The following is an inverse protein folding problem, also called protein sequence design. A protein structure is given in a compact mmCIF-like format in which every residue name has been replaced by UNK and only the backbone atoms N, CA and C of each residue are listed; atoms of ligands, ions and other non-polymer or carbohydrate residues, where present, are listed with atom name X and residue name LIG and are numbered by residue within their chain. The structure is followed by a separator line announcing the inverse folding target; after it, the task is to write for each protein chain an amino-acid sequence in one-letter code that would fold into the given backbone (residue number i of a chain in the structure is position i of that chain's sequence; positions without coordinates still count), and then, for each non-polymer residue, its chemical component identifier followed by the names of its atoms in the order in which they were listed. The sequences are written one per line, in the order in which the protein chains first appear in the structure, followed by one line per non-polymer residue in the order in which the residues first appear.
data_IF_132621082981
#
_entry.id   IF_132621082981
#
_cell.length_a   1.000
_cell.length_b   1.000
_cell.length_c   1.000
_cell.angle_alpha   90.00
_cell.angle_beta   90.00
_cell.angle_gamma   90.00
#
_symmetry.space_group_name_H-M   'P 1'
#
loop_
_entity.id
_entity.type
_entity.pdbx_description
1 polymer ?
#
# COMPACT_ATOMS: atom_id res chain seq x y z
N UNK A 1 12.70 0.68 10.79
CA UNK A 1 12.76 -0.15 9.69
C UNK A 1 12.75 0.77 8.22
N UNK A 2 13.39 0.87 7.66
CA UNK A 2 13.48 1.76 6.37
C UNK A 2 12.53 0.34 5.34
N UNK A 3 11.82 0.83 4.17
CA UNK A 3 11.21 0.14 3.11
C UNK A 3 11.35 1.11 1.70
N UNK A 4 11.15 0.47 1.07
CA UNK A 4 11.17 0.89 -0.27
C UNK A 4 10.53 -0.02 -1.66
N UNK A 5 9.58 0.42 -2.45
CA UNK A 5 9.44 -0.43 -3.84
C UNK A 5 9.56 0.89 -4.72
N UNK A 6 9.07 0.27 -6.14
CA UNK A 6 9.14 0.83 -7.16
C UNK A 6 8.53 0.72 -8.30
N UNK A 7 7.76 1.27 -9.28
CA UNK A 7 7.09 1.03 -10.26
C UNK A 7 7.39 1.28 -10.75
N UNK A 8 7.70 0.33 -12.42
CA UNK A 8 8.58 0.63 -13.56
C UNK A 8 7.73 0.63 -14.76
N UNK A 9 7.32 1.43 -15.84
CA UNK A 9 7.19 1.37 -17.04
C UNK A 9 8.30 0.89 -17.73
N UNK A 10 7.82 -0.20 -18.98
CA UNK A 10 8.88 -0.20 -20.18
C UNK A 10 8.15 -0.49 -21.30
N UNK A 11 8.57 0.63 -22.09
CA UNK A 11 7.25 0.37 -23.74
C UNK A 11 7.39 -1.16 -24.36
N UNK A 12 8.07 -2.05 -23.92
CA UNK A 12 7.65 -3.88 -24.30
C UNK A 12 7.60 -4.59 -23.12
N UNK A 13 7.60 -4.20 -21.57
CA UNK A 13 7.32 -4.92 -20.57
C UNK A 13 6.33 -4.76 -19.89
N UNK A 14 5.55 -3.18 -20.16
CA UNK A 14 4.38 -3.02 -19.56
C UNK A 14 5.21 -2.18 -17.89
N UNK A 15 3.84 -2.23 -17.44
CA UNK A 15 4.14 -1.85 -15.81
C UNK A 15 4.14 -3.17 -15.01
N UNK A 16 5.56 -2.79 -13.88
CA UNK A 16 5.23 -3.53 -12.65
C UNK A 16 5.79 -2.67 -11.46
N UNK A 17 5.26 -3.01 -10.56
CA UNK A 17 5.51 -3.09 -8.97
C UNK A 17 6.70 -4.01 -8.78
N UNK A 18 7.57 -3.36 -8.12
CA UNK A 18 8.54 -4.17 -7.10
C UNK A 18 8.97 -3.81 -5.86
N UNK A 19 9.27 -4.21 -4.74
CA UNK A 19 9.60 -4.42 -3.94
C UNK A 19 11.42 -3.88 -3.44
N UNK A 20 11.44 -2.87 -2.94
CA UNK A 20 13.16 -3.29 -2.24
C UNK A 20 14.15 -3.21 -1.35
N UNK A 21 14.85 -3.76 -1.00
CA UNK A 21 15.64 -4.39 0.12
C UNK A 21 14.85 -3.66 1.55
N UNK A 22 14.43 -4.05 2.36
CA UNK A 22 13.74 -3.70 3.34
C UNK A 22 15.30 -3.82 4.48
N UNK A 23 15.17 -2.58 5.42
CA UNK A 23 16.84 -2.68 6.31
C UNK A 23 16.14 -2.07 7.69
N UNK A 24 16.25 -2.61 8.17
CA UNK A 24 16.43 -2.69 9.94
C UNK A 24 18.01 -2.65 10.50
N UNK A 25 18.12 -0.94 10.48
CA UNK A 25 20.02 -0.80 10.87
C UNK A 25 20.79 -0.81 9.75
N UNK A 26 21.60 -1.49 9.80
CA UNK A 26 22.54 -2.30 9.19
C UNK A 26 22.62 -2.91 8.00
N UNK A 27 20.94 -3.93 8.30
CA UNK A 27 20.86 -5.25 8.15
C UNK A 27 20.17 -4.75 7.28
N UNK A 28 20.64 -5.61 5.85
CA UNK A 28 19.31 -5.16 4.81
C UNK A 28 18.30 -7.00 4.40
N UNK A 29 16.98 -6.92 4.30
CA UNK A 29 15.92 -8.02 4.01
C UNK A 29 16.23 -8.24 2.40
N UNK A 30 17.20 -8.78 1.62
CA UNK A 30 17.40 -8.62 -0.11
C UNK A 30 15.99 -9.56 -0.36
N UNK A 31 14.69 -8.89 -0.89
CA UNK A 31 13.50 -9.77 -1.29
C UNK A 31 13.05 -8.74 -2.12
N UNK A 32 12.76 -9.47 -3.63
CA UNK A 32 12.27 -9.36 -4.53
C UNK A 32 11.37 -9.70 -4.90
N UNK A 33 9.68 -9.15 -5.03
CA UNK A 33 8.51 -9.70 -4.82
C UNK A 33 8.54 -8.58 -6.55
N UNK A 34 7.44 -9.26 -7.67
CA UNK A 34 7.46 -8.17 -8.64
C UNK A 34 5.80 -8.71 -8.49
N UNK A 35 5.13 -7.52 -9.10
CA UNK A 35 3.32 -7.79 -9.26
C UNK A 35 3.32 -6.07 -10.65
N UNK A 36 2.90 -7.15 -11.74
CA UNK A 36 2.39 -6.39 -13.08
C UNK A 36 0.83 -5.56 -12.34
N UNK A 37 1.06 -4.52 -12.80
CA UNK A 37 -0.21 -3.54 -12.64
C UNK A 37 -0.89 -2.72 -13.90
N UNK A 38 -2.08 -2.71 -13.91
CA UNK A 38 -3.05 -2.03 -15.02
C UNK A 38 -2.68 -0.62 -14.97
N UNK A 39 -2.69 -0.08 -16.41
CA UNK A 39 -3.42 -0.49 -17.63
C UNK A 39 -2.63 -0.94 -18.56
N UNK A 40 -1.03 -1.52 -17.72
CA UNK A 40 -0.41 -1.82 -19.47
C UNK A 40 0.21 -3.59 -18.77
N UNK A 41 -0.22 -4.44 -18.83
CA UNK A 41 -0.43 -5.98 -18.53
C UNK A 41 0.53 -6.61 -19.31
N UNK A 42 1.66 -6.14 -19.76
CA UNK A 42 2.13 -6.64 -20.93
C UNK A 42 4.04 -7.68 -20.36
N UNK A 43 3.80 -7.44 -19.12
CA UNK A 43 4.46 -8.58 -18.15
C UNK A 43 4.15 -10.17 -17.83
N UNK A 44 2.92 -9.99 -18.86
CA UNK A 44 2.34 -11.45 -18.33
C UNK A 44 3.64 -12.81 -19.02
N UNK A 45 4.63 -12.75 -18.52
CA UNK A 45 5.35 -13.89 -18.78
C UNK A 45 5.59 -14.84 -17.85
N UNK A 46 5.27 -16.25 -17.88
CA UNK A 46 5.88 -16.98 -16.79
C UNK A 46 5.30 -16.89 -15.84
N UNK A 47 4.42 -17.14 -14.70
CA UNK A 47 4.23 -17.58 -13.71
C UNK A 47 4.11 -16.12 -12.40
N UNK A 48 3.32 -15.20 -13.19
CA UNK A 48 3.32 -13.93 -12.77
C UNK A 48 1.64 -14.06 -12.36
N UNK A 49 1.28 -13.06 -11.24
CA UNK A 49 0.06 -13.01 -10.36
C UNK A 49 -0.47 -12.16 -11.66
N UNK A 50 -1.88 -12.23 -11.36
CA UNK A 50 -3.34 -11.28 -12.48
C UNK A 50 -2.45 -9.76 -12.14
N UNK A 51 -2.47 -9.03 -13.20
CA UNK A 51 -2.82 -7.65 -12.87
C UNK A 51 -3.30 -7.13 -12.02
N UNK A 52 -2.66 -5.98 -11.34
CA UNK A 52 -3.39 -5.63 -10.30
C UNK A 52 -3.62 -4.19 -10.35
N UNK A 53 -4.64 -3.43 -9.98
CA UNK A 53 -4.68 -1.73 -9.47
C UNK A 53 -4.04 -1.65 -8.37
N UNK A 54 -2.90 -0.09 -8.87
CA UNK A 54 -2.42 0.54 -7.52
C UNK A 54 -3.41 0.04 -6.30
N UNK A 55 -4.51 0.75 -5.96
CA UNK A 55 -5.32 0.91 -4.92
C UNK A 55 -5.97 -0.65 -4.11
N UNK A 56 -5.77 -1.87 -4.98
CA UNK A 56 -5.71 -2.77 -4.34
C UNK A 56 -4.17 -3.48 -3.57
N UNK A 57 -3.23 -3.02 -4.21
CA UNK A 57 -1.78 -3.28 -3.59
C UNK A 57 -1.88 -2.67 -1.72
N UNK A 58 -2.04 -0.87 -2.05
CA UNK A 58 -2.32 -0.29 -1.13
C UNK A 58 -3.35 -1.28 -0.06
N UNK A 59 -4.25 -1.42 -0.27
CA UNK A 59 -5.50 -1.93 0.16
C UNK A 59 -5.46 -3.35 1.00
N UNK A 60 -4.16 -3.89 0.13
CA UNK A 60 -3.83 -5.25 0.35
C UNK A 60 -2.35 -5.33 1.83
N UNK A 61 -1.92 -3.97 1.71
CA UNK A 61 -1.12 -3.74 2.78
C UNK A 61 -1.41 -3.56 4.25
N UNK A 62 -2.71 -2.39 3.88
CA UNK A 62 -3.84 -2.05 4.96
C UNK A 62 -4.53 -2.80 5.75
N UNK A 63 -4.50 -3.97 5.25
CA UNK A 63 -5.65 -5.07 5.77
C UNK A 63 -4.39 -6.03 6.42
N UNK A 64 -3.44 -6.49 5.42
CA UNK A 64 -2.26 -7.08 6.02
C UNK A 64 -1.65 -6.94 7.48
N UNK A 65 -1.61 -5.32 7.24
CA UNK A 65 -0.71 -4.64 8.28
C UNK A 65 -1.89 -4.82 10.05
N UNK A 66 -2.93 -4.56 9.26
CA UNK A 66 -3.99 -4.70 10.63
C UNK A 66 -3.82 -6.00 11.04
N UNK A 67 -4.18 -6.88 10.34
CA UNK A 67 -4.83 -8.52 10.31
C UNK A 67 -3.50 -9.05 11.05
N UNK A 68 -2.05 -8.88 10.67
CA UNK A 68 -0.69 -9.46 11.47
C UNK A 68 -0.53 -9.07 12.97
N UNK A 69 -1.00 -7.40 13.01
CA UNK A 69 -1.00 -6.64 14.15
C UNK A 69 -1.76 -7.35 15.22
N UNK A 70 -2.89 -7.79 14.87
CA UNK A 70 -3.88 -8.28 15.75
C UNK A 70 -3.82 -9.90 16.09
N UNK A 71 -3.19 -10.54 15.52
CA UNK A 71 -2.62 -11.71 15.45
C UNK A 71 -1.69 -12.03 16.54
N UNK A 72 -0.65 -11.19 16.26
CA UNK A 72 0.59 -10.94 17.38
C UNK A 72 0.24 -10.43 18.46
N UNK A 73 -0.94 -9.80 18.83
CA UNK A 73 -1.04 -9.10 19.92
C UNK A 73 -2.38 -10.34 20.87
N UNK A 74 -3.09 -11.01 19.92
CA UNK A 74 -3.92 -12.01 20.29
C UNK A 74 -2.11 -13.29 20.69
N UNK A 75 -1.48 -13.44 19.94
CA UNK A 75 -0.50 -14.38 20.44
C UNK A 75 -0.31 -13.90 21.84
N UNK A 76 0.70 -12.97 21.61
CA UNK A 76 1.06 -12.79 22.86
C UNK A 76 0.24 -12.62 24.03
N UNK A 77 -1.31 -12.62 24.01
CA UNK A 77 -1.69 -12.75 25.40
C UNK A 77 -1.92 -14.62 25.48
N UNK A 78 -1.44 -15.67 24.59
CA UNK A 78 -1.19 -16.53 24.72
C UNK A 78 -2.50 -17.53 24.43
N UNK A 79 -3.46 -16.79 23.57
CA UNK A 79 -4.73 -16.74 22.22
C UNK A 79 -4.18 -17.69 21.04
N UNK A 80 -4.88 -19.20 21.27
CA UNK A 80 -4.59 -20.00 20.21
C UNK A 80 -5.63 -19.60 19.34
N UNK A 81 -6.10 -19.41 17.92
CA UNK A 81 -6.20 -19.00 16.81
C UNK A 81 -6.66 -19.88 16.13
N UNK A 82 -8.16 -20.85 15.60
CA UNK A 82 -8.13 -21.55 14.59
C UNK A 82 -8.70 -20.75 13.08
N UNK A 83 -9.24 -19.82 13.41
CA UNK A 83 -9.32 -19.06 11.88
C UNK A 83 -9.53 -17.38 12.78
N UNK A 84 -8.83 -16.46 11.65
CA UNK A 84 -8.86 -15.20 11.99
C UNK A 84 -8.85 -14.40 10.08
N UNK A 85 -9.72 -13.92 9.80
CA UNK A 85 -10.41 -13.12 8.78
C UNK A 85 -10.63 -11.78 8.61
N UNK A 86 -10.59 -10.94 7.70
CA UNK A 86 -10.89 -9.27 8.04
C UNK A 86 -11.41 -9.54 6.29
N UNK A 87 -13.04 -8.80 6.18
CA UNK A 87 -13.88 -8.59 5.18
C UNK A 87 -13.43 -6.89 4.91
N UNK A 88 -13.13 -6.49 4.10
CA UNK A 88 -12.50 -5.33 3.94
C UNK A 88 -13.48 -4.49 2.51
N UNK A 89 -14.13 -3.52 2.98
CA UNK A 89 -14.81 -2.79 1.73
C UNK A 89 -14.04 -1.61 2.28
N UNK A 90 -14.48 -0.61 0.92
CA UNK A 90 -13.42 0.87 0.63
C UNK A 90 -14.31 1.40 -0.36
N UNK A 91 -14.74 2.84 -0.54
CA UNK A 91 -14.79 3.31 -1.65
C UNK A 91 -13.83 4.38 -1.12
N UNK A 92 -13.42 5.13 -2.65
CA UNK A 92 -12.55 5.78 -3.23
C UNK A 92 -13.00 6.57 -3.97
N UNK A 93 -12.90 8.18 -3.41
CA UNK A 93 -13.55 8.76 -3.94
C UNK A 93 -12.73 9.11 -5.50
N UNK A 94 -13.30 9.51 -6.60
CA UNK A 94 -12.89 9.90 -7.91
C UNK A 94 -11.73 11.32 -7.40
N UNK A 95 -11.02 10.68 -8.73
CA UNK A 95 -10.04 12.27 -8.72
C UNK A 95 -9.76 13.70 -8.80
N UNK A 96 -11.31 14.18 -8.93
CA UNK A 96 -12.04 15.70 -8.68
C UNK A 96 -13.00 15.66 -7.10
N UNK A 97 -13.38 14.55 -6.28
CA UNK A 97 -14.07 14.48 -5.62
C UNK A 97 -13.74 14.56 -4.09
N UNK A 98 -13.76 15.64 -3.34
CA UNK A 98 -13.07 15.92 -2.07
C UNK A 98 -13.80 15.51 -1.11
N UNK A 99 -14.40 14.29 -0.97
CA UNK A 99 -15.44 13.58 -0.57
C UNK A 99 -14.86 12.60 0.76
N UNK A 100 -14.73 12.38 2.43
CA UNK A 100 -14.11 11.08 2.74
C UNK A 100 -13.81 10.01 2.26
N UNK A 101 -12.91 9.20 2.52
CA UNK A 101 -12.41 8.25 2.12
C UNK A 101 -12.66 7.67 3.26
N UNK A 102 -13.93 6.20 2.81
CA UNK A 102 -14.45 5.05 4.02
C UNK A 102 -14.17 3.57 3.84
N UNK A 103 -13.27 3.49 4.70
CA UNK A 103 -13.10 1.50 5.12
C UNK A 103 -13.59 1.30 6.01
N UNK A 104 -14.58 -0.09 5.68
CA UNK A 104 -15.35 -0.95 6.63
C UNK A 104 -14.47 -2.20 6.98
N UNK A 105 -13.94 -2.39 7.99
CA UNK A 105 -13.70 -3.95 8.09
C UNK A 105 -14.82 -4.72 9.18
N UNK A 106 -14.41 -6.13 8.34
CA UNK A 106 -16.02 -7.09 8.82
C UNK A 106 -14.67 -8.18 9.79
N UNK A 107 -14.53 -7.99 10.76
CA UNK A 107 -13.33 -9.16 11.17
C UNK A 107 -14.11 -10.12 11.83
N UNK A 108 -14.16 -11.51 11.10
CA UNK A 108 -14.13 -13.17 11.68
C UNK A 108 -13.24 -13.68 12.06
N UNK A 109 -13.55 -14.41 13.40
CA UNK A 109 -12.54 -15.14 14.07
C UNK A 109 -13.21 -16.63 14.70
N UNK A 110 -12.54 -17.43 15.13
CA UNK A 110 -12.62 -18.71 15.97
C UNK A 110 -11.62 -18.64 16.89
N UNK A 111 -11.99 -18.72 17.76
CA UNK A 111 -10.73 -19.05 18.84
C UNK A 111 -11.72 -19.43 20.46
N UNK A 112 -10.62 -20.06 21.28
CA UNK A 112 -11.48 -20.24 22.77
C UNK A 112 -11.45 -19.37 23.83
N UNK A 113 -11.73 -17.97 23.51
CA UNK A 113 -11.48 -16.86 24.37
C UNK A 113 -12.84 -16.24 24.10
N UNK A 114 -13.04 -14.83 25.12
CA UNK A 114 -13.90 -14.29 25.15
C UNK A 114 -13.72 -13.36 24.31
N UNK A 115 -15.08 -12.48 23.82
CA UNK A 115 -14.83 -11.47 22.33
C UNK A 115 -14.18 -10.12 22.92
N UNK A 116 -14.78 -10.26 24.61
CA UNK A 116 -14.44 -8.56 24.85
C UNK A 116 -12.81 -8.39 24.71
N UNK A 117 -11.58 -9.90 24.99
CA UNK A 117 -10.31 -9.77 24.43
C UNK A 117 -9.86 -9.76 22.60
N UNK A 118 -11.05 -10.26 22.04
CA UNK A 118 -10.59 -9.79 20.22
C UNK A 118 -10.92 -8.36 20.30
N UNK A 119 -12.06 -7.82 21.37
CA UNK A 119 -12.32 -6.36 21.18
C UNK A 119 -11.37 -5.25 21.73
N UNK A 120 -10.25 -5.55 22.47
CA UNK A 120 -9.55 -5.27 23.42
C UNK A 120 -8.20 -4.90 22.18
N UNK A 121 -7.67 -6.19 21.64
CA UNK A 121 -7.25 -5.78 20.65
C UNK A 121 -7.31 -5.22 19.28
N UNK A 122 -8.57 -5.58 18.75
CA UNK A 122 -8.48 -4.64 17.96
C UNK A 122 -8.71 -3.34 17.85
N UNK A 123 -8.93 -2.52 18.94
CA UNK A 123 -8.99 -1.66 19.30
C UNK A 123 -7.51 -0.80 20.06
N UNK A 124 -6.60 -1.68 20.62
CA UNK A 124 -5.31 -1.47 20.58
C UNK A 124 -4.66 -1.30 18.87
N UNK A 125 -4.77 -1.99 17.92
CA UNK A 125 -4.36 -2.43 16.47
C UNK A 125 -4.63 -0.98 16.47
N UNK A 126 -6.17 -0.37 15.87
CA UNK A 126 -6.30 0.85 16.06
C UNK A 126 -5.07 1.72 15.82
N UNK A 127 -4.55 1.89 17.35
CA UNK A 127 -3.37 2.76 17.90
C UNK A 127 -2.56 2.35 17.25
N UNK A 128 -1.81 1.07 17.13
CA UNK A 128 -0.73 0.45 16.86
C UNK A 128 -0.36 0.08 15.51
N UNK A 129 -1.23 -0.28 14.59
CA UNK A 129 -0.96 -0.44 13.55
C UNK A 129 -0.31 0.08 12.46
N UNK A 130 1.41 0.33 11.76
CA UNK A 130 1.69 1.06 11.05
C UNK A 130 0.51 1.82 10.04
N UNK A 131 0.37 1.16 8.90
CA UNK A 131 -0.34 1.10 7.88
C UNK A 131 -1.87 1.86 8.37
N UNK A 132 -2.74 1.11 9.20
CA UNK A 132 -3.88 1.72 9.53
C UNK A 132 -3.46 3.11 9.84
N UNK A 133 -2.40 3.65 10.90
CA UNK A 133 -2.09 4.84 11.79
C UNK A 133 -1.36 5.89 10.20
N UNK A 134 -0.75 5.04 9.38
CA UNK A 134 -0.71 5.83 8.07
C UNK A 134 -1.91 6.29 7.35
N UNK A 135 -2.70 5.59 7.67
CA UNK A 135 -4.46 6.21 6.85
C UNK A 135 -4.89 6.85 7.26
N UNK A 136 -5.07 6.53 9.36
CA UNK A 136 -5.98 7.32 9.96
C UNK A 136 -5.50 8.82 10.38
N UNK A 137 -4.26 9.21 9.92
CA UNK A 137 -3.29 10.45 9.91
C UNK A 137 -3.00 11.18 8.32
N UNK A 138 -3.47 12.29 8.57
CA UNK A 138 -3.19 12.77 7.45
C UNK A 138 -1.96 13.22 6.92
N UNK A 139 -1.11 12.90 6.30
CA UNK A 139 0.32 12.84 6.34
C UNK A 139 1.26 13.54 5.18
N UNK A 140 2.17 14.38 4.51
CA UNK A 140 2.89 15.01 3.86
C UNK A 140 3.56 13.62 2.52
N UNK A 141 3.93 14.31 1.81
CA UNK A 141 4.11 13.45 0.60
C UNK A 141 5.35 14.47 -0.17
N UNK A 142 6.64 13.60 0.15
CA UNK A 142 8.15 13.99 -0.80
C UNK A 142 8.15 13.31 -1.89
N UNK A 143 8.02 14.92 -3.08
CA UNK A 143 8.21 14.25 -4.25
C UNK A 143 9.33 15.11 -4.56
N UNK A 144 10.08 14.23 -5.52
CA UNK A 144 11.31 14.10 -6.20
C UNK A 144 11.69 13.99 -7.67
N UNK A 145 12.51 14.90 -7.86
CA UNK A 145 12.80 14.52 -9.82
C UNK A 145 14.57 15.01 -9.84
N UNK A 146 15.14 14.01 -9.75
CA UNK A 146 16.67 14.77 -9.44
C UNK A 146 16.70 15.38 -7.89
N UNK A 147 17.25 16.63 -8.26
CA UNK A 147 18.40 17.48 -6.94
C UNK A 147 16.80 17.75 -6.30
N UNK A 148 15.73 18.57 -7.76
CA UNK A 148 14.27 18.88 -7.22
C UNK A 148 13.21 18.58 -6.61
N UNK A 149 12.89 18.95 -5.73
CA UNK A 149 11.97 18.56 -3.91
C UNK A 149 10.87 19.56 -4.35
N UNK A 150 9.20 18.76 -3.94
CA UNK A 150 8.47 19.72 -3.83
C UNK A 150 7.70 18.87 -2.32
N UNK A 151 6.90 19.40 -1.52
CA UNK A 151 6.43 18.46 -0.36
C UNK A 151 4.81 19.28 -1.02
N UNK A 152 3.95 17.69 -0.95
CA UNK A 152 2.88 17.41 -0.66
C UNK A 152 2.33 17.39 0.38
N UNK A 153 1.37 18.78 1.17
CA UNK A 153 1.03 18.79 2.47
C UNK A 153 -0.24 17.61 2.28
N UNK A 154 -0.63 17.20 3.67
CA UNK A 154 -2.04 16.75 4.29
C UNK A 154 -2.82 17.76 3.38
N UNK A 155 -4.26 16.85 3.08
CA UNK A 155 -5.35 17.09 2.44
C UNK A 155 -6.57 17.44 3.60
N UNK A 156 -7.38 18.18 3.84
CA UNK A 156 -8.60 18.23 4.78
C UNK A 156 -9.83 17.63 3.42
N UNK A 157 -10.43 16.72 3.92
CA UNK A 157 -11.41 16.31 3.45
C UNK A 157 -12.99 17.50 3.66
N UNK A 158 -14.17 17.46 2.94
CA UNK A 158 -15.21 17.89 3.20
C UNK A 158 -16.20 16.68 3.73
N UNK A 159 -16.64 16.85 4.90
CA UNK A 159 -17.56 16.05 5.80
C UNK A 159 -18.92 15.86 5.23
N UNK A 160 -19.14 16.82 4.20
CA UNK A 160 -20.25 16.93 3.32
C UNK A 160 -20.70 16.03 1.88
N UNK A 161 -19.15 15.76 1.36
CA UNK A 161 -18.89 15.19 0.22
C UNK A 161 -19.66 14.34 -0.14
N UNK A 162 -20.26 13.96 -1.37
CA UNK A 162 -20.79 12.71 -1.41
C UNK A 162 -19.85 11.69 -2.22
N UNK A 163 -19.63 10.59 -1.73
CA UNK A 163 -18.79 9.85 -2.45
C UNK A 163 -19.06 9.14 -3.45
N UNK A 164 -18.63 9.32 -4.84
CA UNK A 164 -18.85 8.39 -5.73
C UNK A 164 -17.21 8.20 -6.17
N UNK A 165 -17.52 7.03 -5.74
CA UNK A 165 -16.09 6.17 -5.77
C UNK A 165 -15.91 5.32 -6.14
N UNK A 166 -13.97 4.93 -6.53
CA UNK A 166 -14.31 3.26 -7.03
C UNK A 166 -14.38 2.73 -5.56
N UNK A 167 -15.39 1.46 -5.71
CA UNK A 167 -15.47 0.14 -4.85
C UNK A 167 -14.61 -0.69 -4.90
N UNK A 168 -14.26 -0.77 -4.01
CA UNK A 168 -12.89 -2.28 -3.74
C UNK A 168 -13.87 -3.14 -2.35
N UNK A 169 -13.90 -4.39 -2.35
CA UNK A 169 -13.98 -5.10 -1.98
C UNK A 169 -13.52 -6.47 -1.74
N UNK A 170 -12.32 -7.30 -0.89
CA UNK A 170 -11.73 -8.33 -0.51
C UNK A 170 -11.27 -8.67 0.74
N UNK A 171 -11.09 -10.53 0.83
CA UNK A 171 -11.02 -10.69 2.37
C UNK A 171 -9.41 -10.62 2.33
N UNK A 172 -8.92 -10.49 3.68
CA UNK A 172 -7.75 -11.13 4.07
C UNK A 172 -7.80 -11.97 5.42
N UNK A 173 -7.13 -13.19 4.98
CA UNK A 173 -6.91 -14.19 6.10
C UNK A 173 -5.72 -14.58 6.52
N UNK A 174 -5.76 -14.79 7.94
CA UNK A 174 -4.50 -15.29 8.63
C UNK A 174 -4.43 -16.83 8.22
N UNK A 175 -3.15 -17.35 7.92
CA UNK A 175 -2.82 -18.47 7.70
C UNK A 175 -2.30 -18.90 8.83
N UNK A 176 -1.02 -18.61 8.95
CA UNK A 176 -0.51 -18.99 10.51
C UNK A 176 1.00 -18.21 10.51
N UNK A 177 1.66 -18.22 11.82
CA UNK A 177 2.21 -16.98 11.63
C UNK A 177 2.17 -15.70 11.86
N UNK A 178 2.72 -15.36 10.80
CA UNK A 178 3.03 -13.52 10.47
C UNK A 178 2.38 -13.83 8.74
N UNK A 179 2.36 -15.29 8.39
CA UNK A 179 1.47 -15.41 6.74
C UNK A 179 0.24 -15.05 6.93
N UNK A 180 -0.70 -14.31 5.75
CA UNK A 180 -2.04 -13.71 5.52
C UNK A 180 -1.51 -14.12 3.99
N UNK A 181 -3.24 -13.77 3.18
CA UNK A 181 -3.39 -13.55 1.98
C UNK A 181 -4.56 -12.78 1.93
N UNK A 182 -4.41 -11.81 1.25
CA UNK A 182 -5.40 -11.45 0.38
C UNK A 182 -5.99 -11.88 -0.50
N UNK A 183 -7.52 -11.74 -0.47
CA UNK A 183 -8.42 -12.78 -1.28
C UNK A 183 -9.32 -11.88 -2.33
N UNK A 184 -9.40 -11.37 -3.52
CA UNK A 184 -9.74 -10.70 -4.32
C UNK A 184 -11.19 -11.54 -5.21
N UNK A 185 -12.35 -10.78 -5.52
CA UNK A 185 -13.34 -11.20 -6.40
C UNK A 185 -12.75 -11.23 -7.42
N UNK A 186 -13.08 -12.54 -8.08
CA UNK A 186 -12.86 -13.21 -9.69
C UNK A 186 -13.02 -11.88 -10.14
N UNK A 187 -12.00 -11.57 -11.85
CA UNK A 187 -12.69 -10.69 -12.68
C UNK A 187 -13.29 -11.09 -13.20
N UNK A 188 -13.65 -10.10 -14.15
CA UNK A 188 -14.86 -10.71 -15.09
C UNK A 188 -14.17 -11.48 -16.40
N UNK A 189 -12.44 -11.40 -16.88
CA UNK A 189 -11.80 -12.23 -17.12
C UNK A 189 -12.02 -14.11 -16.69
N UNK A 190 -12.49 -14.33 -15.50
CA UNK A 190 -12.24 -15.83 -14.61
C UNK A 190 -11.19 -15.68 -13.48
N UNK A 191 -10.42 -14.85 -13.96
CA UNK A 191 -8.56 -15.01 -13.17
C UNK A 191 -9.16 -14.43 -11.14
N UNK A 192 -8.92 -15.66 -10.46
CA UNK A 192 -8.48 -15.50 -9.12
C UNK A 192 -7.44 -14.53 -9.15
N UNK A 193 -7.31 -13.87 -7.91
CA UNK A 193 -6.72 -13.21 -7.44
C UNK A 193 -6.59 -13.31 -5.87
N UNK A 194 -5.31 -14.14 -5.24
CA UNK A 194 -4.99 -14.13 -4.40
C UNK A 194 -3.36 -13.49 -3.92
N UNK A 195 -3.13 -12.75 -3.52
CA UNK A 195 -1.85 -11.87 -2.67
C UNK A 195 -0.81 -12.52 -1.66
N UNK A 196 0.28 -12.76 -1.33
CA UNK A 196 0.66 -13.43 -0.31
C UNK A 196 1.43 -12.18 0.60
N UNK A 197 0.93 -12.58 1.69
CA UNK A 197 1.60 -10.95 2.91
C UNK A 197 2.27 -12.46 3.64
N UNK A 198 3.46 -11.74 3.98
CA UNK A 198 4.64 -12.10 4.47
C UNK A 198 5.45 -11.24 5.37
N UNK A 199 6.31 -11.31 6.50
CA UNK A 199 7.17 -10.45 6.74
C UNK A 199 8.33 -10.67 6.56
N UNK A 200 9.63 -9.81 6.68
CA UNK A 200 11.03 -10.91 6.43
C UNK A 200 11.31 -12.06 7.43
N UNK A 201 12.69 -12.63 7.13
CA UNK A 201 12.81 -13.15 8.48
C UNK A 201 13.07 -12.90 9.53
N UNK A 202 13.62 -11.35 9.55
CA UNK A 202 14.08 -10.60 10.79
C UNK A 202 13.26 -10.21 11.64
N UNK A 203 11.84 -9.92 11.06
CA UNK A 203 10.34 -9.91 11.67
C UNK A 203 9.69 -11.73 11.92
N UNK A 204 10.03 -12.38 12.08
CA UNK A 204 9.79 -13.68 11.96
C UNK A 204 9.09 -14.52 10.76
N UNK A 205 8.98 -13.75 9.63
CA UNK A 205 8.28 -14.32 8.86
C UNK A 205 9.57 -15.16 7.70
N UNK A 206 8.71 -15.95 6.70
CA UNK A 206 9.47 -17.05 5.85
C UNK A 206 9.89 -16.53 4.43
N UNK A 207 10.07 -15.12 3.94
CA UNK A 207 10.01 -14.42 2.94
C UNK A 207 9.28 -14.85 1.94
N UNK A 208 7.59 -15.72 2.04
CA UNK A 208 6.63 -16.04 1.05
C UNK A 208 6.34 -15.07 0.04
N UNK A 209 5.61 -14.03 0.92
CA UNK A 209 5.30 -12.23 0.00
C UNK A 209 5.81 -11.18 0.55
N UNK A 210 5.62 -10.05 -0.44
CA UNK A 210 5.95 -8.60 0.44
C UNK A 210 5.02 -8.64 1.83
N UNK A 211 5.62 -7.68 2.65
CA UNK A 211 5.13 -7.20 3.88
C UNK A 211 4.14 -6.70 3.42
N UNK A 212 3.23 -5.61 4.64
CA UNK A 212 2.47 -4.93 4.63
C UNK A 212 2.66 -3.31 3.95
N UNK A 213 4.04 -2.78 4.55
CA UNK A 213 4.82 -2.16 4.45
C UNK A 213 5.10 -1.39 2.92
N UNK A 214 5.52 -2.69 2.36
CA UNK A 214 5.53 -2.95 0.84
C UNK A 214 5.02 -2.84 0.03
N UNK A 215 3.64 -3.34 0.35
CA UNK A 215 2.36 -3.47 -0.50
C UNK A 215 1.79 -1.97 -0.28
N UNK A 216 1.56 -0.87 0.60
CA UNK A 216 1.45 -0.08 0.56
C UNK A 216 2.39 1.52 -0.37
N UNK A 217 3.84 0.64 -0.49
CA UNK A 217 4.76 1.56 -1.32
C UNK A 217 4.27 0.96 -2.70
N UNK A 218 4.18 -0.05 -3.11
CA UNK A 218 4.37 -0.56 -4.01
C UNK A 218 2.51 -0.33 -4.98
N UNK A 219 1.62 -0.21 -4.23
CA UNK A 219 0.23 1.10 -4.64
C UNK A 219 0.62 2.16 -4.71
N UNK A 220 1.15 2.94 -3.49
CA UNK A 220 1.79 4.61 -3.92
C UNK A 220 2.70 4.14 -5.41
N UNK A 221 3.66 3.92 -5.73
CA UNK A 221 4.54 3.45 -6.93
C UNK A 221 3.65 3.36 -7.92
N UNK A 222 2.64 2.28 -8.04
CA UNK A 222 1.92 2.64 -9.43
C UNK A 222 1.19 2.93 -9.60
N UNK A 223 0.15 3.84 -8.50
CA UNK A 223 -0.58 4.61 -8.94
C UNK A 223 -0.01 6.07 -9.41
N UNK A 224 0.98 6.61 -8.65
CA UNK A 224 2.04 7.23 -9.11
C UNK A 224 2.42 7.81 -10.34
N UNK A 225 2.71 6.36 -10.71
CA UNK A 225 2.89 6.05 -12.50
C UNK A 225 1.80 5.91 -13.40
N UNK A 226 1.14 5.51 -12.39
CA UNK A 226 -0.07 5.99 -13.86
C UNK A 226 -0.69 6.70 -14.09
N UNK A 227 -0.60 7.86 -13.06
CA UNK A 227 -0.79 9.56 -12.54
C UNK A 227 -0.25 10.10 -13.74
N UNK A 228 1.12 10.06 -13.70
CA UNK A 228 2.36 10.70 -14.42
C UNK A 228 2.14 10.22 -16.20
N UNK A 229 2.19 9.06 -16.28
CA UNK A 229 1.44 8.40 -17.41
C UNK A 229 0.26 8.97 -18.05
N UNK A 230 -0.51 9.26 -17.57
CA UNK A 230 -2.11 9.63 -17.92
C UNK A 230 -1.60 11.34 -17.88
N UNK A 231 -0.83 11.71 -17.54
CA UNK A 231 0.00 13.29 -17.54
C UNK A 231 0.26 13.67 -18.74
N UNK A 232 1.92 12.75 -18.85
CA UNK A 232 2.52 13.03 -20.38
C UNK A 232 1.99 12.64 -21.53
N UNK A 233 0.58 11.82 -21.34
CA UNK A 233 -0.42 11.73 -22.34
C UNK A 233 0.35 10.84 -23.71
N UNK A 234 0.36 11.31 -24.89
CA UNK A 234 1.13 10.45 -26.21
C UNK A 234 2.69 10.80 -26.34
N UNK A 235 3.22 11.81 -25.70
CA UNK A 235 4.41 11.40 -26.23
C UNK A 235 5.76 11.10 -25.16
N UNK A 236 4.84 9.45 -25.20
CA UNK A 236 5.55 8.21 -25.26
C UNK A 236 6.56 7.47 -25.90
N UNK A 237 6.52 8.26 -27.15
CA UNK A 237 6.94 7.63 -28.24
C UNK A 237 8.93 8.20 -27.70
N UNK A 238 9.39 8.51 -26.66
CA UNK A 238 11.02 8.57 -26.24
C UNK A 238 11.16 8.32 -25.00
N UNK A 239 10.28 7.48 -24.46
CA UNK A 239 10.51 6.77 -23.16
C UNK A 239 10.92 5.38 -23.38
N UNK A 240 12.18 5.01 -22.95
CA UNK A 240 12.38 4.11 -23.17
C UNK A 240 11.98 2.95 -21.37
N UNK A 241 12.66 3.85 -20.50
CA UNK A 241 11.84 3.27 -19.46
C UNK A 241 11.95 4.57 -18.05
N UNK A 242 10.52 4.41 -17.50
CA UNK A 242 9.88 5.52 -16.29
C UNK A 242 9.64 4.59 -14.90
N UNK A 243 10.61 5.15 -13.81
CA UNK A 243 10.19 4.39 -13.13
C UNK A 243 9.73 5.93 -11.72
N UNK A 244 9.07 5.10 -11.45
CA UNK A 244 8.50 6.00 -9.89
C UNK A 244 8.92 4.75 -8.92
N UNK A 245 9.95 5.50 -7.81
CA UNK A 245 10.31 5.03 -6.30
C UNK A 245 9.81 5.71 -5.46
N UNK A 246 9.36 4.82 -4.48
CA UNK A 246 8.48 4.82 -3.12
C UNK A 246 9.70 4.13 -2.02
N UNK A 247 9.72 5.45 -0.68
CA UNK A 247 10.44 5.15 0.81
C UNK A 247 10.00 5.16 1.76
N UNK A 248 9.86 4.58 2.48
CA UNK A 248 9.22 5.36 3.99
C UNK A 248 10.02 4.87 5.29
N UNK A 249 10.32 4.60 6.06
CA UNK A 249 10.23 4.37 7.26
C UNK A 249 9.19 4.32 8.76
N UNK A 250 9.74 2.75 9.02
CA UNK A 250 8.33 2.76 10.53
C UNK A 250 9.42 2.70 11.48
N UNK A 251 9.21 3.40 12.43
CA UNK A 251 9.84 2.92 14.06
C UNK A 251 9.53 1.70 14.93
N UNK A 252 10.34 0.33 14.31
CA UNK A 252 10.17 -0.45 15.07
C UNK A 252 9.81 -0.48 16.25
N UNK A 253 10.34 0.56 17.17
CA UNK A 253 10.12 0.28 18.70
C UNK A 253 8.54 1.11 18.80
N UNK A 254 7.87 1.99 17.77
CA UNK A 254 6.36 2.10 18.22
C UNK A 254 6.02 0.70 17.64
N UNK A 255 5.69 0.12 16.91
CA UNK A 255 5.39 -0.56 16.17
C UNK A 255 5.56 -1.80 17.08
N UNK A 256 6.81 -2.20 18.24
CA UNK A 256 6.44 -3.19 19.42
C UNK A 256 6.28 -2.73 20.13
N UNK A 257 5.31 -1.29 20.28
CA UNK A 257 5.02 -0.81 21.78
C UNK A 257 6.08 -0.37 23.10
N UNK A 258 6.83 -0.80 22.71
CA UNK A 258 8.53 -0.07 23.31
C UNK A 258 9.45 0.70 23.44
N UNK A 259 8.74 1.86 22.90
CA UNK A 259 8.77 3.28 23.26
C UNK A 259 7.80 4.21 22.61
N UNK A 260 7.30 5.27 23.20
CA UNK A 260 6.55 6.54 22.59
C UNK A 260 6.70 7.15 21.24
N UNK A 261 7.14 6.60 19.67
CA UNK A 261 7.50 7.05 19.34
C UNK A 261 6.28 6.76 17.87
N UNK A 262 6.04 7.62 16.62
CA UNK A 262 5.16 7.63 16.04
C UNK A 262 5.16 6.15 15.23
N UNK A 263 4.15 5.53 15.41
CA UNK A 263 3.68 4.07 14.90
C UNK A 263 3.18 4.02 13.29
N UNK A 264 2.77 5.32 12.49
CA UNK A 264 2.74 5.57 11.10
C UNK A 264 4.30 5.57 10.78
N UNK A 265 3.81 5.68 8.99
CA UNK A 265 5.44 5.69 8.26
C UNK A 265 5.44 6.95 8.12
N UNK A 266 6.61 7.40 8.56
CA UNK A 266 7.26 8.79 8.32
C UNK A 266 8.20 8.71 7.02
N UNK A 267 8.25 9.83 6.99
CA UNK A 267 9.06 10.66 5.51
C UNK A 267 9.35 9.40 4.26
N UNK A 268 7.40 9.98 4.12
CA UNK A 268 7.05 9.36 3.16
C UNK A 268 7.90 9.98 1.58
N UNK A 269 8.56 9.24 0.46
CA UNK A 269 9.16 9.90 -0.51
C UNK A 269 9.15 9.22 -1.88
N UNK A 270 8.78 10.31 -2.76
CA UNK A 270 8.20 8.88 -4.25
C UNK A 270 9.25 10.23 -5.03
N UNK A 271 9.90 9.43 -6.47
CA UNK A 271 11.00 9.87 -6.84
C UNK A 271 10.62 9.07 -8.32
N UNK A 272 10.92 10.12 -9.24
CA UNK A 272 10.83 9.57 -10.54
C UNK A 272 12.34 9.64 -11.15
N UNK A 273 12.64 8.90 -11.92
CA UNK A 273 14.07 8.52 -12.35
C UNK A 273 13.18 7.61 -13.76
N UNK A 274 14.09 8.18 -14.99
CA UNK A 274 13.89 8.02 -16.25
C UNK A 274 15.05 7.79 -17.10
N UNK A 275 15.19 6.84 -18.58
CA UNK A 275 15.88 6.72 -19.73
C UNK A 275 15.32 6.93 -20.33
N UNK A 276 15.89 8.03 -21.26
CA UNK A 276 15.32 7.72 -22.55
C UNK A 276 16.12 9.03 -23.72
N UNK A 277 16.62 9.63 -24.74
CA UNK A 277 16.76 10.90 -25.25
C UNK A 277 16.20 11.97 -24.59
N UNK A 278 16.86 13.10 -24.12
CA UNK A 278 16.59 13.99 -23.46
C UNK A 278 15.68 14.98 -24.23
N UNK A 279 15.54 14.82 -25.53
CA UNK A 279 14.69 15.17 -26.52
C UNK A 279 13.23 15.28 -26.26
N UNK A 280 12.83 15.71 -25.49
CA UNK A 280 11.38 15.51 -25.12
C UNK A 280 11.01 15.54 -23.64
N UNK A 281 11.68 15.31 -22.38
CA UNK A 281 11.31 15.85 -21.07
C UNK A 281 12.56 16.88 -20.52
N UNK A 282 11.40 17.93 -20.27
CA UNK A 282 12.90 18.59 -18.56
C UNK A 282 12.17 17.87 -17.51
N UNK A 283 13.15 18.00 -16.83
CA UNK A 283 13.07 17.81 -15.02
C UNK A 283 11.67 18.55 -14.75
N UNK A 284 11.49 20.17 -14.87
CA UNK A 284 10.39 20.73 -14.74
C UNK A 284 9.13 19.57 -15.43
N UNK A 285 8.87 19.78 -16.83
CA UNK A 285 7.48 18.60 -17.08
C UNK A 285 7.42 17.05 -16.19
N UNK A 286 8.31 16.74 -15.70
CA UNK A 286 8.27 15.16 -15.31
C UNK A 286 7.70 15.63 -13.56
N UNK A 287 8.62 16.73 -12.93
CA UNK A 287 7.86 17.52 -11.48
C UNK A 287 6.33 17.86 -11.64
N UNK A 288 6.11 18.36 -12.83
CA UNK A 288 4.63 18.79 -13.08
C UNK A 288 4.21 17.39 -13.22
N UNK A 289 4.25 16.88 -13.97
CA UNK A 289 3.39 15.24 -13.86
C UNK A 289 3.14 14.38 -12.65
N UNK A 290 4.62 14.20 -12.01
CA UNK A 290 4.27 13.88 -10.91
C UNK A 290 3.57 14.53 -9.37
N UNK A 291 3.58 15.92 -9.76
CA UNK A 291 2.61 16.67 -8.84
C UNK A 291 1.23 16.45 -9.46
N UNK A 292 0.81 16.07 -10.38
CA UNK A 292 -0.32 16.47 -11.13
C UNK A 292 -0.55 14.71 -10.24
N UNK A 293 0.12 13.91 -10.59
CA UNK A 293 -0.56 12.46 -10.68
C UNK A 293 -0.72 12.06 -8.54
N UNK A 294 0.38 13.02 -8.12
CA UNK A 294 -0.07 12.70 -6.75
C UNK A 294 -1.34 13.32 -6.02
N UNK A 295 -1.98 14.72 -6.42
CA UNK A 295 -3.11 15.27 -6.37
C UNK A 295 -4.27 14.15 -6.90
N UNK A 296 -3.90 13.44 -7.73
CA UNK A 296 -4.90 12.52 -8.40
C UNK A 296 -4.86 11.00 -8.25
N UNK A 297 -3.96 10.81 -7.65
CA UNK A 297 -3.51 9.45 -7.09
C UNK A 297 -4.60 9.28 -5.84
N UNK A 298 -5.82 8.30 -5.82
CA UNK A 298 -6.45 7.48 -4.95
C UNK A 298 -5.42 7.01 -3.53
N UNK A 299 -4.39 6.04 -4.32
CA UNK A 299 -3.65 5.62 -2.85
C UNK A 299 -2.54 7.11 -2.23
N UNK A 300 -1.97 8.13 -2.83
CA UNK A 300 -1.80 9.27 -2.43
C UNK A 300 -2.77 10.30 -1.38
N UNK A 301 -3.87 9.99 -1.78
CA UNK A 301 -5.06 10.49 -1.08
C UNK A 301 -5.25 9.67 -0.02
N UNK A 302 -5.23 8.89 0.41
CA UNK A 302 -5.10 7.68 1.54
C UNK A 302 -4.17 8.08 2.14
N UNK A 303 -3.58 8.16 1.82
CA UNK A 303 -1.88 8.51 2.19
C UNK A 303 -1.85 10.34 3.02
N UNK A 304 -2.42 11.31 2.06
CA UNK A 304 -2.47 12.15 2.43
C UNK A 304 -4.04 12.88 3.22
N UNK A 305 -4.90 12.10 3.39
CA UNK A 305 -6.23 12.77 3.80
C UNK A 305 -6.47 11.56 4.89
N UNK A 306 -6.74 11.83 6.42
CA UNK A 306 -7.35 11.57 7.44
C UNK A 306 -8.51 9.91 6.41
N UNK A 307 -8.56 8.48 6.71
CA UNK A 307 -9.62 7.73 6.21
C UNK A 307 -10.24 7.39 7.28
N UNK A 308 -11.64 7.54 7.40
CA UNK A 308 -12.40 6.72 8.40
C UNK A 308 -12.75 5.66 8.08
N UNK A 309 -12.74 4.84 9.63
CA UNK A 309 -12.53 3.54 9.62
C UNK A 309 -13.92 2.90 10.62
N UNK A 310 -14.85 1.92 9.75
CA UNK A 310 -15.96 1.28 10.75
C UNK A 310 -15.19 0.11 10.69
N UNK A 311 -14.94 -0.54 12.12
CA UNK A 311 -14.29 -2.01 12.46
C UNK A 311 -15.81 -2.59 13.08
N UNK A 312 -16.16 -3.78 12.52
CA UNK A 312 -17.04 -4.78 13.49
C UNK A 312 -16.37 -6.12 13.45
N UNK A 313 -16.46 -6.62 14.68
CA UNK A 313 -15.70 -8.17 15.40
C UNK A 313 -17.35 -8.42 15.44
N UNK A 314 -17.37 -9.63 14.27
CA UNK A 314 -18.19 -10.51 14.59
C UNK A 314 -18.12 -12.27 14.78
#
# INVERSE_FOLDING_TARGET
MSYGASASFRQHGGMVCRTTPACIGSLKAPRLFEIPIYPNPAASSKNALTSMHASELALTGLAGCFLVSCVSGLSAKGVSLSHFEMRVEANLPLVDEVAPIEIDYNIDWEAEVAKDIIEEIVELVTQQSPNHRTFSEALPLKLRVGEEEQVRRAQISSPDGKVNGAKHAFSCRWRYGPQLESIWPTRDDGQKICLPIDQPKQLAGIDWGPNPQEYLLMGLAGDLLNGVFSRLGSTEANIKELTVRTSGFVDIRGMFDVADVPTHMQAICCEIEWTGSDHGFSKKNLMDALMFAADNSSVARMVRQAVNFNICVT
#
